data_IF_865283701806
#
_entry.id   IF_865283701806
#
_cell.length_a   1.000
_cell.length_b   1.000
_cell.length_c   1.000
_cell.angle_alpha   90.00
_cell.angle_beta   90.00
_cell.angle_gamma   90.00
#
_symmetry.space_group_name_H-M   'P 1'
#
loop_
_entity.id
_entity.type
_entity.pdbx_description
1 polymer ?
#
# COMPACT_ATOMS: atom_id res chain seq x y z
N UNK A 1 -12.59 11.52 9.86
CA UNK A 1 -12.46 12.83 9.81
C UNK A 1 -11.32 13.41 8.78
N UNK A 2 -10.89 12.56 7.18
CA UNK A 2 -10.23 13.30 5.69
C UNK A 2 -10.74 12.51 4.80
N UNK A 3 -11.91 13.81 4.63
CA UNK A 3 -12.00 13.55 3.57
C UNK A 3 -11.66 14.73 2.38
N UNK A 4 -11.18 14.70 1.17
CA UNK A 4 -10.64 15.28 -0.02
C UNK A 4 -11.39 16.38 -0.33
N UNK A 5 -12.76 16.21 0.00
CA UNK A 5 -13.44 17.93 -0.10
C UNK A 5 -14.30 18.31 0.80
N UNK A 6 -14.05 17.70 1.81
CA UNK A 6 -14.67 18.41 3.49
C UNK A 6 -14.12 18.10 4.46
N UNK A 7 -12.90 18.00 4.66
CA UNK A 7 -12.00 17.22 5.74
C UNK A 7 -10.84 18.30 6.21
N UNK A 8 -10.34 18.18 7.55
CA UNK A 8 -9.11 18.71 7.74
C UNK A 8 -8.15 18.69 6.83
N UNK A 9 -7.95 18.06 5.94
CA UNK A 9 -6.61 18.16 4.80
C UNK A 9 -7.37 18.91 3.85
N UNK A 10 -8.70 19.76 3.69
CA UNK A 10 -8.86 20.54 2.67
C UNK A 10 -8.80 21.78 2.95
N UNK A 11 -8.84 22.05 4.57
CA UNK A 11 -8.42 23.20 5.01
C UNK A 11 -6.95 23.49 5.38
N UNK A 12 -6.51 22.40 6.06
CA UNK A 12 -4.96 22.62 6.02
C UNK A 12 -4.05 23.18 4.69
N UNK A 13 -5.13 22.29 3.28
CA UNK A 13 -4.28 22.96 1.60
C UNK A 13 -5.02 24.42 1.88
N UNK A 14 -5.69 24.97 2.45
CA UNK A 14 -6.09 26.60 2.02
C UNK A 14 -4.75 27.60 2.64
N UNK A 15 -4.29 26.65 3.67
CA UNK A 15 -3.30 27.63 4.38
C UNK A 15 -2.44 27.39 4.12
N UNK A 16 -1.86 25.63 3.58
CA UNK A 16 -0.65 25.72 2.85
C UNK A 16 -0.94 24.43 1.57
N UNK A 17 -0.74 25.38 0.87
CA UNK A 17 -1.35 25.37 -0.69
C UNK A 17 -0.45 23.52 -1.07
N UNK A 18 0.78 23.65 -0.46
CA UNK A 18 1.79 22.80 -1.04
C UNK A 18 2.00 21.41 -0.72
N UNK A 19 0.79 21.44 0.79
CA UNK A 19 1.32 20.57 1.75
C UNK A 19 0.59 19.05 1.39
N UNK A 20 1.49 18.03 1.50
CA UNK A 20 1.27 16.51 0.44
C UNK A 20 0.16 15.94 1.65
N UNK A 21 -0.71 15.53 1.46
CA UNK A 21 -1.88 14.67 2.62
C UNK A 21 -1.96 13.52 1.95
N UNK A 22 -0.52 12.72 2.46
CA UNK A 22 -0.69 11.12 2.31
C UNK A 22 -1.36 10.37 3.51
N UNK A 23 -2.91 10.17 2.82
CA UNK A 23 -4.19 9.70 3.19
C UNK A 23 -3.52 7.96 3.95
N UNK A 24 -3.08 7.54 5.20
CA UNK A 24 -2.40 6.60 5.94
C UNK A 24 -2.85 5.21 4.99
N UNK A 25 -2.31 4.11 4.77
CA UNK A 25 -2.01 3.27 4.60
C UNK A 25 -2.95 1.69 5.37
N UNK A 26 -2.96 2.39 6.84
CA UNK A 26 -3.31 1.69 7.81
C UNK A 26 -4.73 1.79 8.25
N UNK A 27 -5.84 3.19 7.37
CA UNK A 27 -6.82 2.81 7.52
C UNK A 27 -7.98 2.04 6.22
N UNK A 28 -7.09 1.10 5.56
CA UNK A 28 -7.55 0.66 4.36
C UNK A 28 -8.00 -0.76 4.54
N UNK A 29 -8.16 -1.08 5.69
CA UNK A 29 -9.08 -3.11 5.96
C UNK A 29 -10.32 -2.26 5.28
N UNK A 30 -10.81 -1.29 5.08
CA UNK A 30 -12.33 -0.57 4.96
C UNK A 30 -12.17 -0.92 3.01
N UNK A 31 -10.78 -0.44 2.48
CA UNK A 31 -11.13 -0.58 1.16
C UNK A 31 -10.55 -1.92 0.23
N UNK A 32 -10.36 -2.98 1.01
CA UNK A 32 -10.49 -3.86 0.62
C UNK A 32 -11.47 -5.34 0.99
N UNK A 33 -12.70 -4.69 1.91
CA UNK A 33 -13.69 -5.17 2.40
C UNK A 33 -15.04 -4.54 1.74
N UNK A 34 -14.68 -3.42 1.27
CA UNK A 34 -16.13 -2.69 0.98
C UNK A 34 -17.32 -3.40 0.22
N UNK A 35 -17.23 -4.24 -0.88
CA UNK A 35 -17.81 -5.13 -1.49
C UNK A 35 -17.79 -6.59 -0.76
N UNK A 36 -17.22 -7.08 0.12
CA UNK A 36 -17.35 -8.21 0.34
C UNK A 36 -17.42 -7.94 2.25
N UNK A 37 -17.92 -7.07 2.94
CA UNK A 37 -17.54 -6.88 3.98
C UNK A 37 -18.78 -7.99 4.47
N UNK A 38 -19.65 -8.57 4.39
CA UNK A 38 -20.21 -9.76 4.90
C UNK A 38 -19.28 -10.78 5.39
N UNK A 39 -18.70 -10.89 4.65
CA UNK A 39 -17.46 -11.95 4.58
C UNK A 39 -15.97 -11.87 5.57
N UNK A 40 -15.95 -10.74 5.43
CA UNK A 40 -14.90 -9.57 6.55
C UNK A 40 -15.85 -9.95 8.00
N UNK A 41 -16.84 -9.92 7.78
CA UNK A 41 -17.42 -9.67 9.54
C UNK A 41 -17.74 -10.87 9.49
N UNK A 42 -17.74 -12.11 9.04
CA UNK A 42 -17.59 -13.55 9.76
C UNK A 42 -16.21 -14.01 9.95
N UNK A 43 -15.40 -13.26 9.11
CA UNK A 43 -13.56 -13.96 9.51
C UNK A 43 -13.76 -13.04 11.03
N UNK A 44 -13.79 -11.84 10.94
CA UNK A 44 -13.72 -10.63 12.31
C UNK A 44 -14.09 -11.15 13.68
N UNK A 45 -15.51 -12.28 13.56
CA UNK A 45 -16.45 -12.69 14.85
C UNK A 45 -15.51 -14.05 14.96
N UNK A 46 -14.99 -14.74 13.86
CA UNK A 46 -14.57 -15.62 14.27
C UNK A 46 -12.88 -15.76 14.73
N UNK A 47 -12.25 -14.23 14.51
CA UNK A 47 -11.04 -14.16 15.11
C UNK A 47 -11.34 -13.44 16.20
N UNK A 48 -12.09 -13.19 16.82
CA UNK A 48 -12.63 -12.48 17.78
C UNK A 48 -12.66 -13.49 19.06
N UNK A 49 -13.55 -14.42 18.16
CA UNK A 49 -14.19 -15.40 19.14
C UNK A 49 -13.01 -16.29 19.53
N UNK A 50 -11.75 -16.70 18.86
CA UNK A 50 -10.48 -17.65 18.87
C UNK A 50 -9.89 -16.55 20.15
N UNK A 51 -9.90 -15.60 19.97
CA UNK A 51 -8.72 -14.71 21.10
C UNK A 51 -10.00 -14.60 21.98
N UNK A 52 -10.78 -14.36 21.78
CA UNK A 52 -11.68 -14.05 23.38
C UNK A 52 -11.52 -15.81 24.45
N UNK A 53 -10.83 -16.64 24.12
CA UNK A 53 -10.73 -17.98 24.55
C UNK A 53 -9.45 -17.99 24.76
N UNK A 54 -8.55 -18.27 25.73
CA UNK A 54 -7.32 -18.35 25.77
C UNK A 54 -6.66 -19.66 25.27
N UNK A 55 -7.61 -20.43 25.71
CA UNK A 55 -7.17 -22.16 25.82
C UNK A 55 -7.59 -21.87 23.60
N UNK A 56 -8.14 -21.62 23.04
CA UNK A 56 -8.94 -21.36 21.59
C UNK A 56 -7.48 -20.48 21.09
N UNK A 57 -7.32 -19.84 21.68
CA UNK A 57 -5.58 -19.01 20.88
C UNK A 57 -4.25 -19.70 20.91
N UNK A 58 -4.70 -20.76 22.38
CA UNK A 58 -3.18 -21.57 22.46
C UNK A 58 -3.40 -22.20 21.09
N UNK A 59 -4.80 -23.95 21.11
CA UNK A 59 -4.89 -24.29 20.07
C UNK A 59 -4.87 -24.14 18.62
N UNK A 60 -5.27 -22.63 18.48
CA UNK A 60 -4.89 -22.34 17.14
C UNK A 60 -3.46 -21.85 16.46
N UNK A 61 -2.55 -22.13 18.00
CA UNK A 61 -1.56 -21.45 17.43
C UNK A 61 -0.57 -22.65 17.24
N UNK A 62 -1.14 -23.81 17.76
CA UNK A 62 -0.47 -25.10 17.76
C UNK A 62 -0.66 -25.51 16.35
N UNK A 63 -2.15 -25.01 15.93
CA UNK A 63 -2.69 -25.87 14.72
C UNK A 63 -1.64 -25.04 13.32
N UNK A 64 -1.04 -23.59 14.04
CA UNK A 64 -0.40 -22.86 12.85
C UNK A 64 1.36 -23.43 12.73
N UNK A 65 1.93 -24.04 14.28
CA UNK A 65 3.07 -24.46 14.21
C UNK A 65 3.14 -25.76 13.62
N UNK A 66 2.18 -26.68 13.45
CA UNK A 66 2.24 -28.16 13.07
C UNK A 66 2.26 -28.19 11.35
N UNK A 67 1.71 -26.45 10.60
CA UNK A 67 1.50 -26.83 9.20
C UNK A 67 2.54 -25.72 8.93
N UNK A 68 3.75 -24.99 9.48
CA UNK A 68 5.04 -24.46 9.17
C UNK A 68 4.75 -23.00 8.55
N UNK A 69 3.28 -22.36 9.41
CA UNK A 69 3.05 -20.73 8.82
C UNK A 69 3.71 -20.03 9.49
N UNK A 70 4.14 -18.92 8.57
CA UNK A 70 4.77 -17.94 9.65
C UNK A 70 4.33 -17.31 9.92
N UNK A 71 3.21 -16.75 10.00
CA UNK A 71 2.39 -15.91 10.90
C UNK A 71 1.51 -16.53 11.99
N UNK A 72 1.94 -17.09 13.07
CA UNK A 72 1.50 -17.24 14.22
C UNK A 72 1.18 -16.92 15.21
N UNK A 73 0.48 -15.86 14.84
CA UNK A 73 -0.11 -14.51 15.48
C UNK A 73 -1.53 -13.58 14.81
N UNK A 74 -2.44 -13.55 15.40
CA UNK A 74 -3.90 -13.07 14.90
C UNK A 74 -3.62 -11.94 15.83
N UNK A 75 -3.91 -10.85 15.10
CA UNK A 75 -4.02 -9.51 15.51
C UNK A 75 -5.18 -9.04 15.72
N UNK A 76 -5.92 -8.96 16.44
CA UNK A 76 -7.57 -7.65 17.15
C UNK A 76 -7.04 -6.90 15.50
N UNK A 77 -7.95 -6.67 14.62
CA UNK A 77 -8.51 -5.70 13.93
C UNK A 77 -9.44 -5.02 14.90
N UNK A 78 -8.86 -3.82 15.25
CA UNK A 78 -10.28 -2.83 15.38
C UNK A 78 -10.92 -2.35 16.19
N UNK A 79 -11.31 -1.93 17.63
CA UNK A 79 -12.76 -1.45 18.04
C UNK A 79 -13.27 -2.97 18.45
N UNK A 80 -13.29 -3.33 19.43
CA UNK A 80 -13.99 -3.72 20.91
C UNK A 80 -15.44 -3.41 20.73
N UNK A 81 -16.31 -3.81 20.66
CA UNK A 81 -17.65 -3.64 20.88
C UNK A 81 -19.10 -4.47 20.20
N UNK A 82 -18.97 -5.54 20.93
CA UNK A 82 -20.13 -6.72 20.69
C UNK A 82 -19.75 -7.90 20.06
N UNK A 83 -20.09 -8.49 19.92
CA UNK A 83 -20.95 -9.74 19.65
C UNK A 83 -21.44 -10.51 20.89
N UNK A 84 -23.27 -10.78 20.78
CA UNK A 84 -23.22 -11.75 21.34
C UNK A 84 -23.13 -13.20 21.24
N UNK A 85 -23.30 -14.01 21.92
CA UNK A 85 -23.91 -15.98 21.34
C UNK A 85 -24.41 -15.70 20.11
N UNK A 86 -23.88 -15.87 18.89
CA UNK A 86 -24.36 -16.37 17.73
C UNK A 86 -24.00 -17.59 18.17
N UNK A 87 -24.88 -18.74 17.64
CA UNK A 87 -23.89 -19.96 17.71
C UNK A 87 -23.20 -20.49 16.31
N UNK A 88 -21.88 -21.68 17.21
CA UNK A 88 -21.18 -22.00 17.04
C UNK A 88 -21.34 -22.62 15.35
N UNK A 89 -22.02 -23.36 15.29
CA UNK A 89 -22.47 -23.81 13.94
C UNK A 89 -23.38 -22.93 13.21
N UNK A 90 -23.56 -22.12 13.18
CA UNK A 90 -24.44 -20.88 12.20
C UNK A 90 -23.43 -20.12 11.75
N UNK A 91 -21.41 -19.82 12.80
CA UNK A 91 -20.66 -19.03 12.48
C UNK A 91 -19.60 -20.36 11.34
N UNK A 92 -19.89 -21.07 11.75
CA UNK A 92 -18.97 -22.31 10.90
C UNK A 92 -19.37 -22.43 9.41
N UNK A 93 -21.08 -22.13 9.36
CA UNK A 93 -21.69 -22.45 8.43
C UNK A 93 -21.22 -21.16 7.37
N UNK A 94 -21.32 -19.85 7.90
CA UNK A 94 -21.38 -18.98 7.04
C UNK A 94 -19.91 -18.89 6.47
N UNK A 95 -18.80 -19.33 7.33
CA UNK A 95 -17.57 -19.09 6.69
C UNK A 95 -17.10 -20.07 6.02
N UNK A 96 -17.77 -21.70 6.00
CA UNK A 96 -17.59 -22.78 5.28
C UNK A 96 -18.41 -22.65 3.45
N UNK A 97 -19.85 -21.53 3.67
CA UNK A 97 -20.27 -21.15 1.92
C UNK A 97 -19.55 -20.19 1.58
N UNK A 98 -18.91 -19.23 2.59
CA UNK A 98 -18.06 -18.17 1.98
C UNK A 98 -16.39 -18.24 1.68
N UNK A 99 -15.74 -19.26 1.95
CA UNK A 99 -14.50 -19.99 2.08
C UNK A 99 -13.90 -19.31 0.78
N UNK A 100 -14.20 -19.21 -0.46
CA UNK A 100 -13.92 -18.51 -1.27
C UNK A 100 -13.84 -16.97 -1.14
N UNK A 101 -14.47 -16.51 -0.79
CA UNK A 101 -14.33 -14.97 -0.64
C UNK A 101 -13.45 -14.53 0.24
N UNK A 102 -12.93 -15.45 1.77
CA UNK A 102 -11.94 -16.03 2.58
C UNK A 102 -10.98 -15.56 2.24
N UNK A 103 -10.93 -17.09 0.91
CA UNK A 103 -9.44 -17.01 0.20
C UNK A 103 -9.10 -16.03 -0.59
N UNK A 104 -10.13 -15.30 -1.54
CA UNK A 104 -9.38 -13.83 -2.18
C UNK A 104 -9.01 -12.94 -1.22
N UNK A 105 -9.51 -12.64 -0.31
CA UNK A 105 -9.63 -11.78 0.64
C UNK A 105 -8.29 -11.97 1.41
N UNK A 106 -7.94 -13.03 1.96
CA UNK A 106 -6.46 -13.07 2.49
C UNK A 106 -5.19 -13.05 1.51
N UNK A 107 -5.65 -13.85 -0.28
CA UNK A 107 -4.42 -12.92 -0.99
C UNK A 107 -4.05 -11.52 -1.40
N UNK A 108 -5.15 -10.77 -1.53
CA UNK A 108 -5.60 -9.39 -1.45
C UNK A 108 -4.73 -8.78 0.17
N UNK A 109 -5.04 -9.36 1.47
CA UNK A 109 -4.00 -8.57 2.30
C UNK A 109 -2.89 -8.88 2.33
N UNK A 110 -2.56 -10.03 2.39
CA UNK A 110 -1.40 -10.52 1.62
C UNK A 110 -0.40 -9.85 0.97
N UNK A 111 -0.68 -9.17 -0.02
CA UNK A 111 -0.26 -8.92 -1.16
C UNK A 111 -0.12 -6.64 -0.57
N UNK A 112 -1.09 -6.27 0.12
CA UNK A 112 -1.36 -5.44 0.68
C UNK A 112 -0.47 -4.70 1.90
N UNK A 113 -0.06 -6.42 2.62
CA UNK A 113 0.95 -5.96 3.97
C UNK A 113 1.89 -6.14 3.27
N UNK A 114 2.35 -6.83 2.08
CA UNK A 114 3.73 -6.27 2.07
C UNK A 114 3.96 -4.88 0.96
N UNK A 115 3.38 -4.28 0.30
CA UNK A 115 3.09 -2.76 0.18
C UNK A 115 3.24 -2.26 1.77
N UNK A 116 2.45 -2.47 2.84
CA UNK A 116 2.66 -1.64 4.16
C UNK A 116 4.07 -1.66 4.35
N UNK A 117 4.81 -3.07 4.55
CA UNK A 117 5.82 -3.08 5.49
C UNK A 117 6.75 -2.05 4.15
N UNK A 118 6.73 -2.34 3.09
CA UNK A 118 7.67 -1.44 2.03
C UNK A 118 7.21 0.28 2.66
N UNK A 119 6.46 0.56 3.21
CA UNK A 119 5.70 2.17 3.96
C UNK A 119 6.23 2.58 4.75
N UNK A 120 6.83 1.17 5.55
CA UNK A 120 7.06 1.59 7.19
C UNK A 120 9.17 0.96 7.14
N UNK A 121 9.70 1.39 6.32
CA UNK A 121 10.91 1.11 5.79
C UNK A 121 11.56 2.43 7.22
N UNK A 122 13.10 2.58 7.43
CA UNK A 122 13.29 3.65 8.12
C UNK A 122 13.63 4.85 7.15
N UNK A 123 14.26 4.43 6.53
CA UNK A 123 14.55 5.17 5.28
C UNK A 123 13.67 5.79 4.26
N UNK A 124 12.42 5.75 4.47
CA UNK A 124 10.85 5.95 3.17
C UNK A 124 11.09 7.74 3.36
N UNK A 125 11.42 7.82 2.19
CA UNK A 125 11.30 9.23 1.51
C UNK A 125 10.71 9.29 0.60
N UNK A 126 9.97 10.34 -0.15
CA UNK A 126 9.02 10.88 -1.06
C UNK A 126 9.13 10.16 -2.19
N UNK A 127 10.49 9.83 -2.87
CA UNK A 127 10.87 9.66 -4.33
C UNK A 127 10.66 7.85 -4.18
N UNK A 128 11.51 7.29 -2.68
CA UNK A 128 10.87 5.89 -2.73
C UNK A 128 9.57 5.34 -2.40
N UNK A 129 8.50 6.47 -1.74
CA UNK A 129 7.36 6.40 -1.46
C UNK A 129 6.49 6.28 -2.74
N UNK A 130 6.62 7.22 -3.42
CA UNK A 130 6.30 7.31 -5.02
C UNK A 130 6.18 5.92 -6.06
N UNK A 131 7.92 5.10 -5.78
CA UNK A 131 8.48 4.14 -6.58
C UNK A 131 7.23 3.13 -5.70
N UNK A 132 7.34 2.87 -4.72
CA UNK A 132 6.45 1.89 -4.29
C UNK A 132 4.85 2.24 -4.24
N UNK A 133 4.39 3.06 -4.23
CA UNK A 133 2.79 3.44 -4.61
C UNK A 133 2.65 3.33 -6.59
N UNK A 134 3.37 3.45 -7.07
CA UNK A 134 3.50 3.64 -8.66
C UNK A 134 3.63 2.28 -8.95
N UNK A 135 4.55 1.43 -8.60
CA UNK A 135 5.34 -0.13 -8.40
C UNK A 135 4.05 -0.90 -8.12
N UNK A 136 2.76 -0.67 -6.75
CA UNK A 136 1.60 -1.13 -6.54
C UNK A 136 0.83 -0.51 -7.14
N UNK A 137 0.43 0.26 -8.25
CA UNK A 137 -0.57 0.26 -8.69
C UNK A 137 -0.36 -0.01 -10.01
N UNK A 138 0.59 -0.09 -10.90
CA UNK A 138 1.13 -1.18 -11.54
C UNK A 138 0.44 -2.74 -11.78
N UNK A 139 0.86 -3.22 -10.11
CA UNK A 139 0.56 -4.45 -9.72
C UNK A 139 -1.18 -4.82 -9.78
N UNK A 140 -1.62 -3.75 -9.34
CA UNK A 140 -3.17 -4.26 -9.14
C UNK A 140 -3.78 -4.05 -10.92
N UNK A 141 -3.35 -3.17 -11.72
CA UNK A 141 -3.69 -3.06 -12.73
C UNK A 141 -3.37 -4.71 -13.81
N UNK A 142 -2.02 -4.92 -13.14
CA UNK A 142 -2.02 -6.14 -13.80
C UNK A 142 -2.75 -7.45 -13.38
N UNK A 143 -2.65 -7.48 -11.72
CA UNK A 143 -3.92 -8.21 -11.61
C UNK A 143 -5.08 -8.38 -12.15
N UNK A 144 -5.21 -7.33 -11.87
CA UNK A 144 -7.15 -7.22 -12.76
C UNK A 144 -6.63 -7.87 -14.46
N UNK A 145 -6.19 -7.34 -14.82
CA UNK A 145 -6.20 -8.13 -16.42
C UNK A 145 -5.77 -9.39 -16.29
N UNK A 146 -5.07 -9.77 -15.28
CA UNK A 146 -4.77 -11.88 -15.82
C UNK A 146 -6.15 -12.08 -14.68
N UNK A 147 -6.46 -11.54 -13.57
CA UNK A 147 -7.96 -12.44 -13.77
C UNK A 147 -8.89 -11.95 -14.23
N UNK A 148 -9.21 -11.27 -15.46
CA UNK A 148 -10.08 -11.06 -16.31
C UNK A 148 -10.06 -12.23 -17.44
N UNK A 149 -8.37 -12.78 -17.90
CA UNK A 149 -8.25 -13.90 -18.69
C UNK A 149 -8.18 -15.01 -17.71
N UNK A 150 -8.20 -15.08 -16.53
CA UNK A 150 -8.86 -16.91 -15.95
C UNK A 150 -7.16 -16.95 -15.73
N UNK A 151 -6.12 -16.39 -15.40
CA UNK A 151 -4.99 -16.42 -15.30
C UNK A 151 -5.01 -15.92 -13.62
N UNK A 152 -5.13 -16.89 -12.70
CA UNK A 152 -5.29 -16.46 -10.95
C UNK A 152 -3.82 -16.73 -9.95
N UNK A 153 -2.99 -16.97 -11.14
CA UNK A 153 -1.85 -17.48 -10.06
C UNK A 153 -0.89 -16.52 -9.28
N UNK A 154 -1.80 -14.92 -8.83
CA UNK A 154 -1.22 -14.48 -8.11
C UNK A 154 -2.30 -14.96 -6.84
N UNK A 155 -3.67 -15.18 -6.50
CA UNK A 155 -4.11 -15.74 -5.96
C UNK A 155 -4.17 -17.09 -5.24
N UNK A 156 -3.21 -17.34 -4.64
CA UNK A 156 -2.82 -18.80 -4.34
C UNK A 156 -3.96 -19.57 -3.71
N UNK A 157 -4.25 -18.75 -2.64
CA UNK A 157 -5.59 -18.79 -1.69
C UNK A 157 -6.75 -19.70 -2.25
N UNK A 158 -6.93 -18.72 -3.11
CA UNK A 158 -8.01 -18.80 -4.05
C UNK A 158 -8.23 -20.06 -4.97
N UNK A 159 -6.68 -20.70 -5.90
CA UNK A 159 -6.65 -21.73 -6.58
C UNK A 159 -6.51 -22.58 -5.78
N UNK A 160 -6.60 -22.59 -4.39
CA UNK A 160 -6.24 -24.02 -3.57
C UNK A 160 -8.09 -24.19 -3.45
N UNK A 161 -8.86 -23.36 -3.16
CA UNK A 161 -10.27 -23.11 -3.28
C UNK A 161 -11.39 -23.70 -4.32
N UNK A 162 -10.10 -23.23 -5.34
CA UNK A 162 -11.28 -23.27 -7.19
C UNK A 162 -11.13 -24.96 -7.33
N UNK A 163 -9.60 -25.35 -6.92
CA UNK A 163 -9.56 -27.00 -7.03
C UNK A 163 -10.42 -28.12 -6.28
N UNK A 164 -10.50 -26.97 -5.38
CA UNK A 164 -12.08 -27.69 -4.22
C UNK A 164 -13.34 -27.81 -5.09
N UNK A 165 -13.40 -26.93 -6.13
CA UNK A 165 -14.75 -26.94 -6.85
C UNK A 165 -15.67 -25.44 -6.13
N UNK A 166 -14.53 -25.25 -5.09
CA UNK A 166 -16.12 -24.11 -4.69
C UNK A 166 -16.03 -22.89 -4.62
N UNK A 167 -15.37 -22.52 -6.31
CA UNK A 167 -15.39 -21.21 -6.85
C UNK A 167 -16.25 -21.52 -7.93
N UNK A 168 -17.47 -20.51 -7.58
CA UNK A 168 -18.43 -20.16 -9.11
C UNK A 168 -18.10 -19.39 -10.18
N UNK A 169 -18.55 -19.21 -11.19
CA UNK A 169 -17.94 -18.10 -12.11
C UNK A 169 -18.53 -16.75 -12.08
N UNK A 170 -19.56 -16.57 -11.00
CA UNK A 170 -20.39 -15.28 -10.39
C UNK A 170 -19.00 -15.10 -9.41
N UNK A 171 -18.47 -15.79 -8.58
CA UNK A 171 -17.75 -15.29 -7.96
C UNK A 171 -16.56 -14.76 -8.19
N UNK A 172 -16.44 -15.76 -9.09
CA UNK A 172 -15.28 -14.59 -10.34
C UNK A 172 -15.34 -13.54 -10.67
N UNK A 173 -16.84 -13.26 -11.28
CA UNK A 173 -16.85 -11.57 -11.84
C UNK A 173 -17.25 -11.30 -10.78
N UNK A 174 -17.69 -11.05 -9.53
CA UNK A 174 -17.81 -10.51 -8.64
C UNK A 174 -16.16 -9.87 -8.10
N UNK A 175 -15.34 -10.58 -8.12
CA UNK A 175 -14.00 -10.56 -7.74
C UNK A 175 -12.92 -9.37 -8.72
N UNK A 176 -13.44 -10.01 -10.19
CA UNK A 176 -13.08 -8.94 -10.98
C UNK A 176 -13.64 -7.74 -10.78
N UNK A 177 -14.80 -7.17 -10.67
CA UNK A 177 -15.55 -6.15 -10.55
C UNK A 177 -14.65 -5.18 -9.02
N UNK A 178 -14.57 -6.24 -7.91
CA UNK A 178 -14.14 -5.45 -6.95
C UNK A 178 -12.81 -5.12 -7.21
N UNK A 179 -11.83 -6.17 -7.75
CA UNK A 179 -10.51 -5.42 -8.70
C UNK A 179 -10.43 -4.23 -9.09
N UNK A 180 -11.32 -4.29 -9.98
CA UNK A 180 -11.18 -2.82 -10.50
C UNK A 180 -11.82 -1.69 -9.83
N UNK A 181 -12.53 -1.87 -8.84
CA UNK A 181 -12.83 -0.81 -7.86
C UNK A 181 -12.25 -0.46 -7.08
N UNK A 182 -11.11 -1.38 -6.42
CA UNK A 182 -9.73 -1.37 -5.68
C UNK A 182 -8.83 -0.46 -6.50
N UNK A 183 -8.35 -1.40 -7.60
CA UNK A 183 -7.90 -0.20 -8.52
C UNK A 183 -7.87 1.30 -8.51
N UNK A 184 -9.35 1.87 -8.67
CA UNK A 184 -9.30 2.58 -9.58
C UNK A 184 -9.50 3.71 -7.88
N UNK A 185 -10.33 3.19 -7.23
CA UNK A 185 -9.70 3.76 -5.32
C UNK A 185 -8.21 4.14 -4.87
N UNK A 186 -7.45 2.99 -5.79
CA UNK A 186 -6.00 3.11 -5.12
C UNK A 186 -5.68 4.14 -6.10
N UNK A 187 -5.64 4.08 -6.92
CA UNK A 187 -5.06 5.06 -8.44
C UNK A 187 -5.56 6.72 -7.44
N UNK A 188 -6.75 7.19 -7.48
CA UNK A 188 -7.47 8.46 -6.57
C UNK A 188 -7.07 8.55 -5.76
N UNK A 189 -6.76 7.93 -5.06
CA UNK A 189 -6.33 7.87 -3.33
C UNK A 189 -4.49 8.41 -3.08
N UNK A 190 -4.35 7.98 -4.34
CA UNK A 190 -2.56 7.94 -4.33
C UNK A 190 -2.11 9.14 -5.66
N UNK A 191 -3.58 9.81 -6.07
CA UNK A 191 -3.23 10.54 -7.39
C UNK A 191 -1.87 11.65 -7.44
N UNK A 192 -2.19 12.23 -5.97
CA UNK A 192 -1.27 13.55 -5.52
C UNK A 192 0.38 12.89 -5.99
N UNK A 193 0.57 11.38 -5.42
CA UNK A 193 1.64 11.09 -5.46
C UNK A 193 2.28 10.58 -6.83
N UNK A 194 1.41 10.12 -7.43
CA UNK A 194 1.16 9.07 -8.64
C UNK A 194 1.68 10.84 -9.78
N UNK A 195 0.78 12.00 -9.53
CA UNK A 195 0.94 12.73 -10.70
C UNK A 195 2.05 13.66 -10.45
N UNK A 196 3.11 13.16 -9.14
CA UNK A 196 4.29 14.29 -8.63
C UNK A 196 5.75 14.53 -10.04
N UNK A 197 6.03 15.45 -10.58
CA UNK A 197 7.03 15.15 -11.31
C UNK A 197 7.96 15.40 -10.33
N UNK A 198 8.66 14.08 -10.29
CA UNK A 198 10.31 14.45 -9.74
C UNK A 198 11.34 14.65 -10.74
N UNK A 199 11.74 15.80 -10.88
CA UNK A 199 13.04 15.61 -11.87
C UNK A 199 14.17 14.62 -11.96
N UNK A 200 14.61 14.41 -12.96
CA UNK A 200 15.87 13.24 -12.29
C UNK A 200 16.78 13.60 -11.73
N UNK A 201 17.22 15.09 -12.43
CA UNK A 201 18.82 15.51 -11.50
C UNK A 201 18.23 15.61 -10.55
N UNK A 202 17.02 15.23 -9.67
CA UNK A 202 17.08 15.42 -7.85
C UNK A 202 17.93 13.99 -7.90
N UNK A 203 17.49 12.77 -8.65
CA UNK A 203 18.33 11.78 -8.14
C UNK A 203 19.83 11.57 -8.38
N UNK A 204 19.78 12.13 -10.08
CA UNK A 204 21.17 12.36 -10.16
C UNK A 204 21.22 13.69 -11.13
N UNK A 205 21.76 14.67 -10.14
CA UNK A 205 21.91 16.19 -10.76
C UNK A 205 23.22 16.04 -11.70
N UNK A 206 23.77 14.69 -12.54
CA UNK A 206 24.62 15.40 -13.45
C UNK A 206 23.77 14.65 -14.97
N UNK A 207 22.58 14.79 -15.11
CA UNK A 207 21.76 14.42 -16.02
C UNK A 207 20.97 15.40 -16.71
N UNK A 208 20.60 15.35 -17.84
CA UNK A 208 20.69 16.60 -18.71
C UNK A 208 19.60 17.44 -18.09
N UNK A 209 19.46 18.77 -18.44
CA UNK A 209 18.73 20.06 -17.74
C UNK A 209 17.95 20.62 -18.62
N UNK A 210 18.43 20.86 -19.92
CA UNK A 210 17.94 21.20 -20.41
C UNK A 210 16.06 22.06 -20.92
N UNK A 211 15.41 21.08 -20.02
CA UNK A 211 14.17 21.33 -19.88
C UNK A 211 13.76 22.11 -18.49
N UNK A 212 14.35 22.27 -17.78
CA UNK A 212 14.21 23.09 -16.69
C UNK A 212 14.71 24.61 -16.39
N UNK A 213 14.24 25.43 -15.43
CA UNK A 213 13.80 27.03 -15.54
C UNK A 213 15.19 27.27 -15.87
N UNK A 214 15.21 28.27 -16.18
CA UNK A 214 17.04 28.93 -16.93
C UNK A 214 17.83 29.18 -15.40
N UNK A 215 16.94 29.94 -13.95
CA UNK A 215 17.80 30.12 -13.07
C UNK A 215 18.21 28.74 -12.26
N UNK A 216 17.60 27.92 -12.56
CA UNK A 216 18.14 25.88 -12.25
C UNK A 216 18.97 25.36 -12.82
N UNK A 217 18.80 26.05 -14.38
CA UNK A 217 19.82 25.38 -15.47
C UNK A 217 21.36 25.91 -14.99
N UNK A 218 21.32 27.30 -14.64
CA UNK A 218 23.00 28.33 -14.01
C UNK A 218 23.07 27.07 -13.02
N UNK A 219 22.66 26.55 -12.09
CA UNK A 219 23.43 26.27 -10.87
C UNK A 219 23.50 24.79 -11.31
N UNK A 220 22.77 24.14 -11.80
CA UNK A 220 22.92 23.01 -12.05
C UNK A 220 23.98 22.47 -13.18
N UNK A 221 24.69 23.15 -14.32
CA UNK A 221 25.46 23.69 -14.75
C UNK A 221 27.41 23.86 -14.21
N UNK A 222 26.83 24.72 -13.13
CA UNK A 222 27.89 24.77 -12.04
C UNK A 222 28.01 23.87 -11.41
N UNK A 223 27.15 23.33 -10.70
CA UNK A 223 27.45 21.90 -10.13
C UNK A 223 27.92 20.79 -10.93
N UNK A 224 27.28 20.65 -12.17
CA UNK A 224 27.77 19.40 -13.02
C UNK A 224 29.12 19.71 -13.36
N UNK A 225 29.57 20.93 -13.44
CA UNK A 225 31.08 21.15 -13.56
C UNK A 225 32.59 21.23 -12.00
N UNK A 226 31.53 21.09 -11.45
CA UNK A 226 32.59 20.71 -10.05
C UNK A 226 32.75 19.32 -9.95
N UNK A 227 34.16 19.14 -10.19
CA UNK A 227 34.81 17.76 -9.85
C UNK A 227 34.90 17.34 -8.28
N UNK A 228 34.95 18.26 -7.24
CA UNK A 228 35.07 17.75 -5.80
C UNK A 228 33.13 17.53 -5.29
N UNK A 229 32.48 17.74 -5.91
CA UNK A 229 31.38 16.84 -5.68
C UNK A 229 30.79 15.60 -6.66
N UNK A 230 31.07 15.62 -7.95
CA UNK A 230 30.92 14.09 -8.52
C UNK A 230 31.23 13.14 -8.26
N UNK A 231 32.25 12.84 -6.93
CA UNK A 231 32.73 11.68 -6.25
C UNK A 231 31.52 11.38 -5.53
N UNK A 232 31.48 12.72 -4.63
CA UNK A 232 30.17 11.91 -3.37
C UNK A 232 28.85 11.80 -3.87
N UNK A 233 28.74 11.89 -4.82
CA UNK A 233 27.07 10.89 -5.12
C UNK A 233 27.41 9.60 -5.45
N UNK A 234 28.57 8.89 -5.50
CA UNK A 234 28.45 7.39 -4.76
C UNK A 234 28.16 6.91 -3.72
N UNK A 235 28.15 7.99 -3.07
CA UNK A 235 27.85 7.69 -1.36
C UNK A 235 26.14 7.43 -1.64
N UNK A 236 25.25 7.61 -2.47
CA UNK A 236 24.11 8.42 -2.26
C UNK A 236 23.36 9.88 -2.46
N UNK A 237 22.30 9.65 -3.30
CA UNK A 237 22.04 10.96 -3.61
C UNK A 237 21.19 11.89 -2.49
N UNK A 238 20.83 11.05 -1.51
CA UNK A 238 20.60 11.86 -0.30
C UNK A 238 21.79 12.61 0.72
N UNK A 239 22.88 11.65 0.95
CA UNK A 239 23.53 12.39 1.80
C UNK A 239 24.50 13.43 0.77
N UNK A 240 24.68 13.00 -0.93
CA UNK A 240 25.08 14.28 -1.89
C UNK A 240 24.14 15.77 -1.27
N UNK A 241 23.20 15.73 -1.11
CA UNK A 241 22.21 16.92 -1.35
C UNK A 241 22.44 17.64 0.56
N UNK A 242 22.43 16.92 1.35
CA UNK A 242 22.78 17.25 2.71
C UNK A 242 24.03 17.98 2.93
N UNK A 243 24.99 17.67 1.48
CA UNK A 243 26.66 18.53 2.07
C UNK A 243 26.48 19.76 2.41
N UNK A 244 27.03 20.72 3.39
CA UNK A 244 27.04 21.94 3.93
C UNK A 244 27.10 22.76 2.70
N UNK A 245 27.96 22.63 1.81
CA UNK A 245 27.88 23.67 0.64
C UNK A 245 27.11 23.97 -0.19
N UNK A 246 26.08 23.04 -0.54
CA UNK A 246 25.12 22.95 -1.45
C UNK A 246 24.39 23.96 -1.14
N UNK A 247 23.44 23.84 -0.12
CA UNK A 247 22.69 25.51 0.25
C UNK A 247 22.92 26.59 -0.14
N UNK A 248 24.65 26.88 0.20
CA UNK A 248 25.30 28.16 -0.17
C UNK A 248 25.79 28.10 -1.96
N UNK A 249 26.16 27.44 -2.79
CA UNK A 249 26.74 27.43 -3.77
C UNK A 249 25.84 27.51 -4.77
N UNK A 250 24.60 27.03 -4.37
CA UNK A 250 23.53 25.77 -5.43
C UNK A 250 21.77 26.29 -4.33
N UNK A 251 21.81 27.80 -4.35
CA UNK A 251 20.50 28.44 -3.41
C UNK A 251 19.12 27.60 -4.59
N UNK A 252 18.86 28.35 -5.40
CA UNK A 252 17.43 27.71 -6.25
C UNK A 252 17.16 25.88 -6.75
N UNK A 253 18.59 25.46 -6.47
CA UNK A 253 18.72 24.10 -6.77
C UNK A 253 18.62 23.22 -5.63
N UNK A 254 19.07 23.85 -3.98
CA UNK A 254 18.39 23.08 -3.32
C UNK A 254 16.55 23.77 -2.71
N UNK A 255 16.61 24.81 -3.26
CA UNK A 255 15.44 25.17 -2.97
C UNK A 255 14.33 24.38 -3.27
N UNK A 256 14.36 23.87 -4.48
CA UNK A 256 14.14 22.57 -4.50
C UNK A 256 14.04 21.19 -3.78
N UNK A 257 14.97 20.65 -3.66
CA UNK A 257 15.35 19.75 -3.25
C UNK A 257 15.01 19.32 -1.65
N UNK A 258 14.78 20.83 -1.02
CA UNK A 258 14.66 20.41 0.60
C UNK A 258 13.19 20.10 0.64
N UNK A 259 12.20 20.55 -0.08
CA UNK A 259 10.69 20.37 -0.29
C UNK A 259 10.50 19.11 -0.24
#
# INVERSE_FOLDING_TARGET
MVGCHRGFISQLKKIVPNVLSIHCVLHRQHLVARRLNESLQYVINAVNKIKSNPLNDRLFRQLFEENNEEFNRLLLHTEIRWLSKEDDASLTENLRIRKADVAYLADLYFMFNEIYKQLLTEDLNLIKTKSVISASTSKLFLFKQRFAMGEQCQFQNLIKVKKDGQVSDADVKVYRDHLQALHNDFARRFEDILSMAIPDWVINPFTNVEDEEISLQIELLDLQSNAELKPRLAVGYQRFWLQKQIPDLYPNVWAVVKR
#
